data_IF_993058137391
#
_entry.id   IF_993058137391
#
_cell.length_a   1.000
_cell.length_b   1.000
_cell.length_c   1.000
_cell.angle_alpha   90.00
_cell.angle_beta   90.00
_cell.angle_gamma   90.00
#
_symmetry.space_group_name_H-M   'P 1'
#
loop_
_entity.id
_entity.type
_entity.pdbx_description
1 polymer ?
#
# COMPACT_ATOMS: atom_id res chain seq x y z
N UNK A 1 -29.33 -4.32 4.30
CA UNK A 1 -29.00 -4.80 4.21
C UNK A 1 -29.23 -5.29 4.33
N UNK A 2 -28.44 -5.69 4.12
CA UNK A 2 -28.46 -6.20 3.94
C UNK A 2 -28.47 -6.46 2.71
N UNK A 3 -29.36 -6.11 3.49
CA UNK A 3 -28.97 -6.65 1.79
C UNK A 3 -28.15 -6.54 0.76
N UNK A 4 -27.61 -5.48 0.72
CA UNK A 4 -26.75 -5.67 -0.08
C UNK A 4 -25.56 -5.68 0.56
N UNK A 5 -25.85 -6.10 1.54
CA UNK A 5 -24.40 -6.13 2.82
C UNK A 5 -24.48 -7.65 3.07
N UNK A 6 -25.42 -8.49 2.32
CA UNK A 6 -25.44 -10.01 2.52
C UNK A 6 -24.02 -10.59 2.29
N UNK A 7 -23.61 -10.47 0.97
CA UNK A 7 -22.22 -10.85 0.66
C UNK A 7 -21.04 -10.32 1.78
N UNK A 8 -21.22 -9.36 2.70
CA UNK A 8 -19.94 -9.28 3.57
C UNK A 8 -20.38 -10.10 4.91
N UNK A 9 -21.58 -10.62 4.96
CA UNK A 9 -21.90 -11.07 6.35
C UNK A 9 -21.98 -13.06 6.47
N UNK A 10 -21.78 -13.29 5.13
CA UNK A 10 -21.94 -15.18 5.24
C UNK A 10 -20.84 -15.29 5.36
N UNK A 11 -21.21 -17.02 4.88
CA UNK A 11 -19.95 -17.85 5.29
C UNK A 11 -19.52 -17.55 3.79
N UNK A 12 -18.48 -17.51 3.80
CA UNK A 12 -17.57 -17.20 2.39
C UNK A 12 -17.38 -15.48 1.94
N UNK A 13 -17.75 -14.83 3.28
CA UNK A 13 -17.17 -13.72 3.25
C UNK A 13 -16.12 -12.93 3.03
N UNK A 14 -16.26 -12.17 1.87
CA UNK A 14 -14.97 -11.46 1.59
C UNK A 14 -13.99 -11.39 2.66
N UNK A 15 -12.79 -11.47 2.16
CA UNK A 15 -11.52 -10.98 2.88
C UNK A 15 -10.59 -10.65 2.22
N UNK A 16 -9.76 -9.44 3.05
CA UNK A 16 -8.45 -8.51 2.38
C UNK A 16 -7.90 -9.24 1.53
N UNK A 17 -7.56 -10.64 1.43
CA UNK A 17 -6.97 -11.31 0.77
C UNK A 17 -7.86 -11.40 -0.64
N UNK A 18 -8.79 -11.77 -0.75
CA UNK A 18 -9.23 -11.48 -1.64
C UNK A 18 -9.71 -10.55 -2.77
N UNK A 19 -9.99 -9.14 -1.77
CA UNK A 19 -9.50 -8.25 -2.57
C UNK A 19 -7.80 -7.97 -3.47
N UNK A 20 -7.08 -7.97 -2.64
CA UNK A 20 -5.83 -8.15 -3.54
C UNK A 20 -5.55 -9.04 -5.01
N UNK A 21 -6.42 -10.17 -4.03
CA UNK A 21 -5.88 -11.05 -5.41
C UNK A 21 -6.72 -10.89 -6.70
N UNK A 22 -7.90 -9.81 -6.35
CA UNK A 22 -9.01 -9.75 -7.31
C UNK A 22 -8.39 -8.20 -8.63
N UNK A 23 -7.36 -7.54 -7.62
CA UNK A 23 -6.98 -6.86 -8.38
C UNK A 23 -6.50 -7.28 -10.00
N UNK A 24 -6.67 -6.57 -10.84
CA UNK A 24 -6.22 -6.94 -12.54
C UNK A 24 -5.39 -5.43 -12.47
N UNK A 25 -4.94 -5.61 -13.76
CA UNK A 25 -3.76 -4.79 -14.50
C UNK A 25 -2.48 -5.18 -14.17
N UNK A 26 -1.69 -4.33 -14.97
CA UNK A 26 0.02 -4.91 -15.38
C UNK A 26 1.02 -4.51 -13.82
N UNK A 27 0.13 -3.87 -12.75
CA UNK A 27 0.55 -3.45 -12.04
C UNK A 27 1.28 -4.04 -10.78
N UNK A 28 2.44 -4.98 -10.00
CA UNK A 28 2.92 -5.70 -9.49
C UNK A 28 1.93 -5.45 -8.01
N UNK A 29 1.65 -6.87 -7.16
CA UNK A 29 0.77 -6.41 -6.11
C UNK A 29 1.68 -5.44 -4.72
N UNK A 30 2.71 -5.42 -4.85
CA UNK A 30 4.05 -5.03 -3.92
C UNK A 30 4.73 -4.25 -4.66
N UNK A 31 4.58 -3.18 -5.33
CA UNK A 31 5.20 -2.49 -5.57
C UNK A 31 6.06 -1.59 -4.26
N UNK A 32 7.67 -1.54 -4.06
CA UNK A 32 7.77 -1.12 -3.53
C UNK A 32 9.32 -0.03 -3.12
N UNK A 33 9.73 1.01 -1.93
CA UNK A 33 11.35 0.97 -2.82
C UNK A 33 12.28 0.72 -1.35
N UNK A 34 13.62 1.30 -1.25
CA UNK A 34 14.45 1.11 -0.23
C UNK A 34 14.80 2.28 -0.04
N UNK A 35 15.33 1.92 1.53
CA UNK A 35 15.55 3.36 2.06
C UNK A 35 16.94 3.85 1.86
N UNK A 36 17.85 3.72 1.40
CA UNK A 36 18.90 3.75 0.69
C UNK A 36 19.11 4.11 -0.88
N UNK A 37 17.65 3.96 -1.61
CA UNK A 37 17.03 4.72 -3.18
C UNK A 37 17.37 6.26 -2.81
N UNK A 38 17.91 6.63 -3.93
CA UNK A 38 17.28 8.34 -4.03
C UNK A 38 15.79 8.34 -4.25
N UNK A 39 15.58 9.52 -4.07
CA UNK A 39 14.28 10.30 -3.83
C UNK A 39 13.93 10.43 -5.23
N UNK A 40 14.72 10.13 -6.64
CA UNK A 40 14.39 10.51 -7.99
C UNK A 40 14.47 8.66 -8.35
N UNK A 41 14.83 7.94 -7.55
CA UNK A 41 14.89 6.52 -7.88
C UNK A 41 13.61 5.76 -7.61
N UNK A 42 12.73 6.80 -6.45
CA UNK A 42 11.47 6.39 -6.25
C UNK A 42 10.06 7.55 -6.78
N UNK A 43 10.54 8.24 -6.99
CA UNK A 43 9.72 9.05 -8.17
C UNK A 43 9.48 8.24 -9.00
N UNK A 44 10.70 7.81 -9.95
CA UNK A 44 10.68 6.82 -11.11
C UNK A 44 9.92 5.37 -10.58
N UNK A 45 10.35 4.91 -9.60
CA UNK A 45 8.95 3.74 -9.40
C UNK A 45 7.47 3.85 -9.26
N UNK A 46 7.38 5.19 -8.78
CA UNK A 46 5.90 5.63 -8.06
C UNK A 46 5.16 6.07 -10.29
N UNK A 47 6.05 6.75 -10.58
CA UNK A 47 5.68 6.98 -12.10
C UNK A 47 5.83 5.96 -12.66
N UNK A 48 6.57 5.00 -12.55
CA UNK A 48 6.33 3.48 -13.98
C UNK A 48 5.18 3.03 -13.50
N UNK A 49 4.96 2.89 -12.53
CA UNK A 49 3.91 1.46 -12.08
C UNK A 49 2.41 2.67 -11.90
N UNK A 50 2.62 4.15 -11.99
CA UNK A 50 1.33 4.91 -11.96
C UNK A 50 0.37 4.50 -10.18
N UNK A 51 1.54 4.35 -9.04
CA UNK A 51 0.60 4.48 -7.88
C UNK A 51 1.23 6.25 -7.07
N UNK A 52 0.14 5.95 -6.60
CA UNK A 52 0.49 7.55 -5.47
C UNK A 52 1.34 7.45 -4.30
N UNK A 53 1.69 6.12 -3.69
CA UNK A 53 2.38 5.64 -2.28
C UNK A 53 2.80 4.50 -2.60
N UNK A 54 3.62 3.83 -1.89
CA UNK A 54 4.76 2.64 -1.29
C UNK A 54 4.90 2.57 -0.65
N UNK A 55 5.08 1.04 0.02
CA UNK A 55 6.07 1.05 1.18
C UNK A 55 7.87 1.12 1.11
N UNK A 56 8.38 1.53 2.06
CA UNK A 56 9.85 1.31 1.95
C UNK A 56 9.96 0.14 3.07
N UNK A 57 11.22 -0.69 2.31
CA UNK A 57 11.25 -1.98 2.98
C UNK A 57 13.22 -2.29 2.77
N UNK A 58 13.49 -2.71 4.18
CA UNK A 58 14.91 -3.08 4.07
C UNK A 58 15.53 -4.46 3.05
N UNK A 59 14.43 -4.69 2.58
CA UNK A 59 15.54 -5.88 2.13
C UNK A 59 14.64 -6.01 0.78
N UNK A 60 14.95 -6.75 -0.40
CA UNK A 60 14.19 -7.52 -1.17
C UNK A 60 13.32 -8.17 -0.74
N UNK A 61 11.56 -8.35 -1.42
CA UNK A 61 10.46 -9.45 -0.91
C UNK A 61 11.22 -10.93 -1.34
N UNK A 62 11.06 -11.86 -0.25
CA UNK A 62 9.77 -11.73 0.40
C UNK A 62 10.31 -11.37 1.94
N UNK A 63 9.76 -9.89 2.51
CA UNK A 63 10.13 -10.11 3.67
C UNK A 63 9.00 -10.25 4.88
N UNK A 64 9.97 -9.79 6.49
CA UNK A 64 8.45 -10.02 7.63
C UNK A 64 7.94 -8.60 7.58
N UNK A 65 7.01 -7.87 8.08
CA UNK A 65 6.24 -6.79 8.57
C UNK A 65 7.33 -5.99 8.72
N UNK A 66 8.58 -6.43 9.80
CA UNK A 66 8.95 -5.69 10.52
C UNK A 66 10.21 -4.83 9.61
N UNK A 67 10.57 -5.33 8.87
CA UNK A 67 11.21 -4.67 7.97
C UNK A 67 10.36 -3.82 6.72
N UNK A 68 9.48 -3.16 6.79
CA UNK A 68 8.86 -2.21 6.22
C UNK A 68 8.73 -1.18 7.51
N UNK A 69 9.69 0.05 6.97
CA UNK A 69 10.23 1.27 8.12
C UNK A 69 9.77 2.33 7.44
N UNK A 70 8.72 2.65 6.25
CA UNK A 70 8.31 3.70 6.08
C UNK A 70 7.11 3.67 4.81
N UNK A 71 6.88 4.51 4.59
CA UNK A 71 6.05 4.99 3.29
C UNK A 71 7.08 5.67 2.11
N UNK A 72 6.62 6.32 1.46
CA UNK A 72 6.97 7.33 0.37
C UNK A 72 5.70 7.45 -0.32
N UNK A 73 4.73 8.69 -0.11
CA UNK A 73 3.96 9.39 -0.58
C UNK A 73 4.25 10.12 -1.38
N UNK A 74 3.60 10.38 -2.38
CA UNK A 74 4.02 11.63 -3.57
C UNK A 74 3.49 12.68 -3.15
N UNK A 75 2.49 13.04 -2.98
CA UNK A 75 2.15 14.08 -1.94
C UNK A 75 2.89 15.37 -1.09
N UNK A 76 3.54 14.45 -0.16
CA UNK A 76 4.57 14.49 0.55
C UNK A 76 5.41 15.23 -0.02
N UNK A 77 6.12 14.06 -1.02
CA UNK A 77 7.44 14.21 -1.23
C UNK A 77 7.67 15.40 -2.38
N UNK A 78 6.60 15.81 -2.98
CA UNK A 78 6.64 16.73 -4.00
C UNK A 78 6.16 17.96 -3.26
N UNK A 79 5.59 18.47 -2.11
CA UNK A 79 6.08 19.16 -1.32
C UNK A 79 7.04 19.45 -0.34
N UNK A 80 7.83 18.58 -0.38
CA UNK A 80 9.47 18.50 0.17
C UNK A 80 10.28 18.91 -1.17
N UNK A 81 10.06 18.86 -2.38
CA UNK A 81 11.11 19.03 -3.43
C UNK A 81 10.56 20.30 -3.72
N UNK A 82 9.09 20.66 -3.44
CA UNK A 82 9.02 22.25 -4.12
C UNK A 82 9.39 23.04 -3.01
N UNK A 83 9.37 22.62 -1.81
CA UNK A 83 9.83 24.12 -1.16
C UNK A 83 11.19 23.60 -0.50
N UNK A 84 11.84 22.88 -1.11
CA UNK A 84 13.59 22.85 -1.39
C UNK A 84 14.14 21.89 0.13
N UNK A 85 13.34 21.08 1.27
CA UNK A 85 13.50 20.30 2.12
C UNK A 85 13.87 19.27 1.40
N UNK A 86 13.95 18.65 0.04
CA UNK A 86 14.10 17.45 -0.46
C UNK A 86 14.61 17.65 -1.63
N UNK A 87 16.02 17.30 -1.73
CA UNK A 87 16.77 17.07 -3.19
C UNK A 87 16.97 15.64 -4.04
N UNK A 88 16.66 15.73 -5.19
CA UNK A 88 16.29 14.46 -6.11
C UNK A 88 17.44 13.22 -5.28
N UNK A 89 18.65 13.70 -5.29
CA UNK A 89 19.74 12.84 -4.61
C UNK A 89 19.78 12.21 -3.33
N UNK A 90 18.91 12.48 -2.85
CA UNK A 90 18.74 12.61 -1.63
C UNK A 90 18.27 11.07 -0.99
N UNK A 91 18.83 10.62 0.12
CA UNK A 91 18.41 9.09 0.13
C UNK A 91 16.95 8.85 0.65
N UNK A 92 16.06 8.16 0.30
CA UNK A 92 14.84 7.88 0.69
C UNK A 92 14.56 8.16 2.36
N UNK A 93 15.17 7.53 2.80
CA UNK A 93 14.90 7.41 4.37
C UNK A 93 15.16 8.49 4.99
N UNK A 94 15.53 9.57 4.16
CA UNK A 94 15.92 10.99 4.76
C UNK A 94 13.73 11.67 4.80
N UNK A 95 13.29 11.00 4.03
CA UNK A 95 11.83 11.96 3.65
C UNK A 95 10.90 11.39 3.41
N UNK A 96 11.16 9.55 3.99
CA UNK A 96 9.97 8.93 3.57
C UNK A 96 8.89 9.49 5.29
N UNK A 97 7.68 9.10 4.71
CA UNK A 97 6.49 8.65 5.72
C UNK A 97 6.56 8.04 6.66
N UNK A 98 5.25 7.77 7.66
CA UNK A 98 5.25 6.54 8.72
C UNK A 98 4.84 5.42 7.62
N UNK A 99 5.04 4.04 8.52
CA UNK A 99 4.86 3.29 7.11
C UNK A 99 3.38 3.51 7.40
N UNK A 100 2.66 2.63 6.44
CA UNK A 100 1.20 2.23 6.55
C UNK A 100 0.74 1.13 6.91
N UNK A 101 -0.44 1.86 7.56
CA UNK A 101 -1.15 0.39 8.26
C UNK A 101 -1.41 -1.20 7.61
N UNK A 102 -1.23 -2.26 8.43
CA UNK A 102 -0.91 -3.59 8.02
C UNK A 102 -2.41 -4.22 8.22
N UNK A 103 -2.56 -5.09 7.58
CA UNK A 103 -4.20 -5.85 7.50
C UNK A 103 -3.77 -6.97 7.02
N UNK A 104 -4.40 -8.49 7.97
CA UNK A 104 -4.08 -9.69 7.49
C UNK A 104 -4.67 -9.99 6.52
N UNK A 105 -4.64 -10.37 5.29
CA UNK A 105 -5.37 -11.20 4.65
C UNK A 105 -6.44 -11.62 4.91
N UNK A 106 -6.50 -12.86 5.79
CA UNK A 106 -7.79 -13.46 6.77
C UNK A 106 -8.85 -12.81 7.11
N UNK A 107 -8.37 -11.42 7.06
CA UNK A 107 -9.52 -10.45 8.40
C UNK A 107 -10.50 -10.03 6.98
N UNK A 108 -11.26 -9.74 7.51
CA UNK A 108 -12.68 -9.59 6.72
C UNK A 108 -12.12 -7.95 5.57
N UNK A 109 -13.23 -7.92 4.82
CA UNK A 109 -12.53 -6.57 3.85
C UNK A 109 -13.48 -5.36 4.78
N UNK A 110 -13.64 -5.14 5.99
CA UNK A 110 -14.10 -4.24 6.82
C UNK A 110 -12.72 -3.96 7.63
N UNK A 111 -11.71 -4.11 7.37
CA UNK A 111 -10.73 -4.48 8.26
C UNK A 111 -9.62 -3.33 7.63
N UNK A 112 -9.93 -3.37 6.52
CA UNK A 112 -9.07 -2.57 5.37
C UNK A 112 -10.31 -1.15 5.31
N UNK A 113 -11.53 -1.41 4.79
CA UNK A 113 -11.95 -0.23 5.41
C UNK A 113 -11.63 0.68 6.18
N UNK A 114 -12.08 0.35 7.83
CA UNK A 114 -11.28 1.01 8.65
C UNK A 114 -9.89 1.37 8.65
N UNK A 115 -9.07 0.27 8.21
CA UNK A 115 -8.15 1.43 8.33
C UNK A 115 -7.89 2.44 7.00
N UNK A 116 -8.26 2.31 6.19
CA UNK A 116 -8.24 3.38 4.99
C UNK A 116 -9.16 4.54 5.53
N UNK A 117 -9.66 4.63 6.29
CA UNK A 117 -10.49 5.98 6.88
C UNK A 117 -9.28 6.82 7.82
N UNK A 118 -8.08 6.35 8.07
CA UNK A 118 -7.29 7.35 8.04
C UNK A 118 -5.82 7.03 7.15
N UNK A 119 -6.06 6.37 6.54
CA UNK A 119 -4.68 6.42 5.28
C UNK A 119 -4.97 6.14 4.43
N UNK A 120 -3.71 6.07 2.99
CA UNK A 120 -5.04 6.11 1.63
C UNK A 120 -4.51 4.38 1.15
N UNK A 121 -3.43 3.83 1.97
CA UNK A 121 -3.80 2.00 1.52
C UNK A 121 -3.00 1.60 2.43
N UNK A 122 -3.16 0.36 2.71
CA UNK A 122 -2.67 -0.52 3.24
C UNK A 122 -2.19 -1.63 2.92
N UNK A 123 -1.16 -2.03 3.79
CA UNK A 123 -0.36 -3.61 3.30
C UNK A 123 -1.10 -4.70 3.58
N UNK A 124 -1.06 -5.60 2.79
CA UNK A 124 -1.90 -6.84 2.97
C UNK A 124 -1.19 -7.89 3.89
N UNK A 125 -0.87 -8.38 5.05
CA UNK A 125 0.36 -9.84 5.36
C UNK A 125 -0.15 -11.20 5.02
N UNK A 126 0.14 -11.69 4.69
CA UNK A 126 0.20 -13.29 4.80
C UNK A 126 1.23 -13.92 5.37
N UNK A 127 0.73 -14.68 6.40
CA UNK A 127 2.18 -15.41 7.33
C UNK A 127 2.91 -14.25 7.78
N UNK A 128 2.39 -13.15 8.10
CA UNK A 128 3.24 -11.73 8.33
C UNK A 128 4.31 -11.59 7.20
N UNK A 129 4.11 -11.90 6.48
CA UNK A 129 4.69 -10.80 5.20
C UNK A 129 4.16 -10.65 4.19
N UNK A 130 4.30 -9.06 4.15
CA UNK A 130 3.82 -8.13 2.74
C UNK A 130 3.47 -8.49 1.63
N UNK A 131 2.29 -8.60 1.40
CA UNK A 131 2.10 -9.81 0.20
C UNK A 131 1.62 -9.03 -0.58
N UNK A 132 1.18 -7.67 -0.41
CA UNK A 132 0.65 -6.38 -1.96
C UNK A 132 0.11 -5.02 -0.71
N UNK A 133 -0.43 -4.11 -1.57
CA UNK A 133 -0.76 -3.15 -1.05
C UNK A 133 -2.33 -2.91 -1.58
N UNK A 134 -2.99 -2.15 -0.78
CA UNK A 134 -4.88 -2.61 -1.39
C UNK A 134 -5.00 -0.79 -0.89
N UNK A 135 -5.71 -0.05 -1.65
CA UNK A 135 -5.96 1.30 -2.17
C UNK A 135 -7.95 1.42 -1.95
N UNK A 136 -8.36 2.40 -1.55
CA UNK A 136 -9.92 2.37 -1.76
C UNK A 136 -10.33 2.29 -3.40
N UNK A 137 -9.31 2.61 -4.04
CA UNK A 137 -9.72 2.52 -5.17
C UNK A 137 -9.91 0.73 -5.81
N UNK A 138 -9.11 -0.07 -5.08
CA UNK A 138 -9.37 -1.60 -5.40
C UNK A 138 -10.20 -1.91 -4.63
N UNK A 139 -10.61 -1.39 -3.49
CA UNK A 139 -12.10 -2.03 -2.87
C UNK A 139 -12.95 -1.41 -3.56
N UNK A 140 -12.99 -0.21 -3.90
CA UNK A 140 -14.22 -0.07 -4.97
C UNK A 140 -14.48 -0.81 -6.15
N UNK A 141 -13.45 -1.20 -6.74
CA UNK A 141 -13.06 -2.23 -7.74
C UNK A 141 -13.83 -3.63 -7.48
N UNK A 142 -13.57 -3.92 -6.74
CA UNK A 142 -13.85 -5.71 -6.04
C UNK A 142 -15.28 -5.10 -5.72
N UNK A 143 -15.94 -4.49 -5.12
CA UNK A 143 -17.27 -3.99 -4.45
C UNK A 143 -18.05 -3.82 -5.64
N UNK A 144 -17.53 -3.86 -6.90
CA UNK A 144 -18.52 -3.46 -8.21
C UNK A 144 -18.34 -4.16 -9.09
N UNK A 145 -17.50 -5.11 -8.76
CA UNK A 145 -17.04 -6.28 -10.09
C UNK A 145 -18.16 -7.36 -10.57
#
# INVERSE_FOLDING_TARGET
WLGRYGFLRSEGQATVGDVLRGKTGAVPPFVHTHPTETVRDAIDILREFGVSQMPVVRAEPPVMAAEVVGSVVERALLDDLFNGRAQLADAVDAHMSPALPMVGAGEPVQAAVDALHDADAVIVLEDGKPEGVVTRQDLLGYLTA
#
